data_IF_458098763541
#
_entry.id   IF_458098763541
#
_cell.length_a   1.000
_cell.length_b   1.000
_cell.length_c   1.000
_cell.angle_alpha   90.00
_cell.angle_beta   90.00
_cell.angle_gamma   90.00
#
_symmetry.space_group_name_H-M   'P 1'
#
loop_
_entity.id
_entity.type
_entity.pdbx_description
1 polymer ?
#
# COMPACT_ATOMS: atom_id res chain seq x y z
N UNK A 1 -0.39 -37.19 -24.45
CA UNK A 1 0.09 -35.99 -23.43
C UNK A 1 -0.85 -34.85 -23.72
N UNK A 2 -1.00 -34.44 -22.52
CA UNK A 2 -2.16 -33.02 -22.66
C UNK A 2 -0.74 -31.91 -23.01
N UNK A 3 -1.08 -30.68 -23.85
CA UNK A 3 -0.17 -29.63 -23.84
C UNK A 3 -0.76 -28.76 -22.72
N UNK A 4 0.48 -28.55 -22.04
CA UNK A 4 0.35 -27.05 -20.94
C UNK A 4 -0.74 -26.06 -21.31
N UNK A 5 -1.86 -25.67 -21.12
CA UNK A 5 -2.56 -24.58 -21.02
C UNK A 5 -1.58 -23.15 -20.76
N UNK A 6 -1.17 -22.40 -21.46
CA UNK A 6 -0.38 -21.50 -21.20
C UNK A 6 -1.48 -20.51 -20.08
N UNK A 7 -0.91 -20.91 -19.03
CA UNK A 7 -1.86 -19.72 -17.93
C UNK A 7 -0.94 -18.04 -18.07
N UNK A 8 -1.33 -17.59 -18.29
CA UNK A 8 -0.66 -16.02 -18.97
C UNK A 8 -0.51 -15.49 -16.94
N UNK A 9 0.61 -15.45 -16.98
CA UNK A 9 1.20 -15.27 -15.65
C UNK A 9 0.64 -13.68 -15.33
N UNK A 10 0.34 -13.92 -14.12
CA UNK A 10 -0.12 -12.37 -13.21
C UNK A 10 0.66 -11.29 -13.30
N UNK A 11 1.35 -10.66 -14.46
CA UNK A 11 1.84 -9.93 -14.99
C UNK A 11 0.84 -8.48 -15.31
N UNK A 12 -0.38 -8.69 -15.51
CA UNK A 12 -1.28 -7.59 -16.17
C UNK A 12 -1.46 -6.90 -15.30
N UNK A 13 -1.22 -6.70 -13.59
CA UNK A 13 -1.60 -5.77 -13.16
C UNK A 13 -0.75 -4.76 -12.33
N UNK A 14 0.23 -5.01 -13.06
CA UNK A 14 1.50 -4.09 -13.10
C UNK A 14 2.01 -3.07 -13.72
N UNK A 15 0.84 -2.97 -15.27
CA UNK A 15 1.27 -2.13 -15.93
C UNK A 15 0.29 -0.48 -15.97
N UNK A 16 -0.28 -0.46 -15.14
CA UNK A 16 -1.65 0.59 -14.51
C UNK A 16 -0.97 1.34 -13.38
N UNK A 17 0.18 0.89 -12.83
CA UNK A 17 -0.16 1.99 -11.55
C UNK A 17 1.49 2.32 -11.42
N UNK A 18 1.97 2.67 -12.79
CA UNK A 18 3.30 3.65 -13.01
C UNK A 18 2.92 4.73 -14.14
N UNK A 19 3.93 5.92 -13.00
CA UNK A 19 3.45 7.27 -13.81
C UNK A 19 4.36 7.27 -15.02
N UNK A 20 4.51 8.03 -15.76
CA UNK A 20 5.60 8.10 -17.08
C UNK A 20 7.13 8.53 -16.24
N UNK A 21 7.04 9.16 -15.54
CA UNK A 21 8.84 9.30 -14.83
C UNK A 21 9.17 7.79 -14.23
N UNK A 22 8.48 6.53 -14.18
CA UNK A 22 8.92 5.80 -13.46
C UNK A 22 8.25 5.19 -11.92
N UNK A 23 7.57 6.44 -11.56
CA UNK A 23 7.33 6.61 -10.33
C UNK A 23 6.18 5.29 -9.67
N UNK A 24 5.56 5.33 -8.58
CA UNK A 24 4.56 4.93 -8.49
C UNK A 24 3.37 5.28 -8.25
N UNK A 25 2.13 5.67 -8.80
CA UNK A 25 1.04 6.19 -9.30
C UNK A 25 0.34 5.60 -7.35
N UNK A 26 0.46 6.19 -6.51
CA UNK A 26 -0.10 6.09 -5.25
C UNK A 26 -1.32 6.28 -5.16
N UNK A 27 -1.99 7.58 -5.96
CA UNK A 27 -3.26 8.07 -5.34
C UNK A 27 -4.22 7.17 -6.29
N UNK A 28 -4.08 6.43 -7.41
CA UNK A 28 -4.37 5.41 -8.13
C UNK A 28 -4.35 3.71 -7.31
N UNK A 29 -3.26 3.36 -6.87
CA UNK A 29 -3.49 2.46 -5.72
C UNK A 29 -3.99 2.67 -4.55
N UNK A 30 -4.08 3.28 -3.98
CA UNK A 30 -5.29 3.98 -3.31
C UNK A 30 -6.68 3.90 -3.50
N UNK A 31 -6.86 4.49 -4.46
CA UNK A 31 -8.43 4.58 -5.14
C UNK A 31 -8.55 2.65 -5.03
N UNK A 32 -7.95 1.68 -5.45
CA UNK A 32 -7.90 1.04 -5.99
C UNK A 32 -8.56 0.03 -4.51
N UNK A 33 -7.45 0.52 -3.68
CA UNK A 33 -8.09 -0.01 -2.16
C UNK A 33 -8.94 0.45 -1.80
N UNK A 34 -9.47 1.68 -2.02
CA UNK A 34 -10.82 2.02 -1.37
C UNK A 34 -11.55 1.02 -2.31
N UNK A 35 -11.77 0.71 -3.45
CA UNK A 35 -12.50 -0.43 -3.96
C UNK A 35 -13.04 -1.26 -3.76
N UNK A 36 -11.42 -1.96 -4.07
CA UNK A 36 -11.72 -3.10 -3.11
C UNK A 36 -12.40 -3.85 -1.82
N UNK A 37 -11.48 -2.57 -1.16
CA UNK A 37 -12.78 -2.58 0.69
C UNK A 37 -14.00 -2.51 0.56
N UNK A 38 -14.16 -1.45 -0.26
CA UNK A 38 -15.69 -1.48 -0.34
C UNK A 38 -16.54 -2.91 -0.99
N UNK A 39 -15.81 -3.44 -1.97
CA UNK A 39 -16.54 -4.63 -2.17
C UNK A 39 -16.47 -6.25 -1.70
N UNK A 40 -15.38 -5.63 -0.95
CA UNK A 40 -15.12 -7.30 -0.07
C UNK A 40 -15.43 -6.73 1.54
N UNK A 41 -15.43 -5.49 2.45
CA UNK A 41 -15.11 -5.81 3.68
C UNK A 41 -16.25 -5.87 4.17
N UNK A 42 -17.63 -5.78 4.15
CA UNK A 42 -19.00 -6.61 4.59
C UNK A 42 -18.78 -8.11 5.40
N UNK A 43 -17.91 -9.03 4.44
CA UNK A 43 -17.51 -10.17 5.22
C UNK A 43 -16.46 -10.57 6.07
N UNK A 44 -15.53 -9.17 6.23
CA UNK A 44 -14.65 -9.37 7.39
C UNK A 44 -15.06 -7.94 8.78
N UNK A 45 -16.29 -7.13 8.06
CA UNK A 45 -16.46 -6.88 9.35
C UNK A 45 -17.53 -7.58 10.20
N UNK A 46 -18.31 -8.32 9.78
CA UNK A 46 -18.90 -9.38 10.99
C UNK A 46 -17.86 -10.56 12.05
N UNK A 47 -16.97 -10.55 11.32
CA UNK A 47 -16.26 -11.25 11.71
C UNK A 47 -15.17 -10.97 12.85
N UNK A 48 -15.02 -9.81 13.23
CA UNK A 48 -14.15 -8.94 14.26
C UNK A 48 -14.53 -8.58 15.14
N UNK A 49 -14.16 -8.97 16.47
CA UNK A 49 -14.24 -8.17 17.34
C UNK A 49 -13.79 -7.06 18.02
N UNK A 50 -12.98 -6.26 16.85
CA UNK A 50 -12.22 -4.71 16.93
C UNK A 50 -12.34 -4.67 15.41
N UNK A 51 -13.24 -3.45 15.34
CA UNK A 51 -14.24 -3.05 14.36
C UNK A 51 -12.49 -2.30 13.34
N UNK A 52 -11.48 -2.07 13.84
CA UNK A 52 -10.51 -1.27 13.59
C UNK A 52 -9.70 -2.17 13.06
N UNK A 53 -9.59 -3.50 13.46
CA UNK A 53 -8.22 -4.20 12.95
C UNK A 53 -8.67 -5.04 11.53
N UNK A 54 -10.21 -4.95 11.33
CA UNK A 54 -10.29 -5.75 9.87
C UNK A 54 -9.60 -4.51 8.71
N UNK A 55 -9.79 -3.24 8.60
CA UNK A 55 -9.24 -2.05 7.95
C UNK A 55 -7.80 -2.43 7.89
N UNK A 56 -7.07 -2.11 9.09
CA UNK A 56 -5.87 -2.44 9.03
C UNK A 56 -5.18 -3.63 8.34
N UNK A 57 -5.42 -4.60 8.95
CA UNK A 57 -5.05 -6.28 8.06
C UNK A 57 -5.39 -5.81 6.66
N UNK A 58 -6.28 -5.72 6.29
CA UNK A 58 -6.48 -5.38 4.88
C UNK A 58 -5.29 -4.50 3.89
N UNK A 59 -5.10 -3.33 4.43
CA UNK A 59 -4.11 -2.37 4.20
C UNK A 59 -3.11 -2.82 4.17
N UNK A 60 -2.57 -3.73 5.32
CA UNK A 60 -1.35 -4.54 5.48
C UNK A 60 -1.28 -5.52 4.21
N UNK A 61 -2.08 -5.81 3.90
CA UNK A 61 -2.27 -7.11 2.79
C UNK A 61 -1.98 -6.78 1.24
N UNK A 62 -3.36 -5.91 1.42
CA UNK A 62 -3.21 -5.11 -0.47
C UNK A 62 -2.55 -4.53 -0.80
N UNK A 63 -1.16 -3.86 -0.45
CA UNK A 63 -0.52 -3.75 -1.47
C UNK A 63 0.73 -4.59 -1.51
N UNK A 64 0.57 -5.96 -1.26
CA UNK A 64 1.52 -6.90 -1.36
C UNK A 64 1.64 -7.05 -3.08
N UNK A 65 1.04 -6.38 -3.95
CA UNK A 65 1.34 -6.21 -5.65
C UNK A 65 2.72 -5.52 -5.60
N UNK A 66 2.76 -4.35 -4.60
CA UNK A 66 4.32 -3.38 -4.55
C UNK A 66 5.52 -4.84 -4.69
N UNK A 67 5.07 -5.43 -3.52
CA UNK A 67 6.37 -6.53 -3.36
C UNK A 67 6.46 -7.29 -4.83
N UNK A 68 5.50 -7.46 -5.86
CA UNK A 68 5.30 -8.33 -6.44
C UNK A 68 5.75 -7.78 -7.97
N UNK A 69 5.87 -6.26 -7.82
CA UNK A 69 6.13 -5.50 -8.78
C UNK A 69 7.60 -5.06 -8.37
N UNK A 70 8.14 -5.73 -7.89
CA UNK A 70 9.95 -5.66 -7.70
C UNK A 70 10.25 -4.29 -6.28
N UNK A 71 9.14 -3.46 -5.63
CA UNK A 71 9.41 -2.41 -4.31
C UNK A 71 9.45 -3.32 -2.98
N UNK A 72 9.63 -2.75 -2.26
CA UNK A 72 9.34 -3.27 -0.68
C UNK A 72 8.61 -2.50 0.25
N UNK A 73 8.41 -3.27 1.18
CA UNK A 73 7.46 -2.43 2.28
C UNK A 73 7.91 -3.15 3.60
N UNK A 74 7.88 -2.10 4.45
CA UNK A 74 8.15 -1.99 5.88
C UNK A 74 6.88 -1.85 6.99
N UNK A 75 6.39 -2.20 7.55
CA UNK A 75 5.29 -2.66 8.50
C UNK A 75 5.79 -2.64 9.78
N UNK A 76 4.75 -1.58 10.44
CA UNK A 76 5.21 -1.05 11.60
C UNK A 76 6.12 -0.39 11.85
N UNK A 77 6.56 0.35 10.84
CA UNK A 77 8.28 0.79 10.49
C UNK A 77 8.20 2.41 11.31
N UNK A 78 8.92 2.02 12.53
CA UNK A 78 9.65 3.05 13.71
C UNK A 78 10.08 4.10 12.95
N UNK A 79 9.38 5.37 12.73
CA UNK A 79 10.26 6.71 12.29
C UNK A 79 10.62 7.61 13.50
N UNK A 80 11.82 7.77 14.24
CA UNK A 80 12.40 8.03 15.44
C UNK A 80 11.46 7.21 16.15
N UNK A 81 10.49 7.89 17.38
CA UNK A 81 10.05 7.47 18.50
C UNK A 81 7.99 6.81 18.10
N UNK A 82 8.00 7.32 16.85
CA UNK A 82 6.48 6.91 16.34
C UNK A 82 6.22 5.92 15.21
N UNK A 83 5.02 5.00 15.17
CA UNK A 83 4.76 4.23 14.54
C UNK A 83 4.43 4.88 13.17
N UNK A 84 4.71 4.23 11.96
CA UNK A 84 4.10 4.29 10.85
C UNK A 84 3.04 2.89 10.78
N UNK A 85 2.30 2.97 10.19
CA UNK A 85 1.75 1.60 9.83
C UNK A 85 2.48 0.91 8.55
N UNK A 86 2.93 1.69 7.24
CA UNK A 86 3.56 1.30 6.29
C UNK A 86 4.48 2.34 5.81
N UNK A 87 5.83 1.46 5.29
CA UNK A 87 6.87 2.37 4.71
C UNK A 87 6.62 1.57 2.87
N UNK A 88 6.37 2.46 2.14
CA UNK A 88 6.56 1.61 0.47
C UNK A 88 7.95 2.27 0.22
N UNK A 89 8.53 1.50 -0.12
CA UNK A 89 9.85 1.56 -1.31
C UNK A 89 9.77 1.19 -2.46
N UNK A 90 10.16 2.46 -3.38
CA UNK A 90 10.15 1.87 -4.85
C UNK A 90 11.13 2.52 -5.72
N UNK A 91 12.09 1.41 -6.37
CA UNK A 91 13.14 1.67 -6.95
C UNK A 91 12.81 2.90 -8.60
N UNK A 92 13.06 3.45 -8.21
CA UNK A 92 13.09 4.71 -9.93
C UNK A 92 13.67 4.08 -10.76
N UNK A 93 14.91 3.49 -10.84
CA UNK A 93 15.83 2.55 -11.73
C UNK A 93 15.60 0.99 -11.91
N UNK A 94 14.58 0.51 -12.34
CA UNK A 94 14.60 -0.60 -11.99
C UNK A 94 15.82 -2.00 -12.24
N UNK A 95 16.65 -1.56 -13.08
CA UNK A 95 18.04 -1.94 -13.52
C UNK A 95 19.18 -1.92 -12.05
N UNK A 96 19.21 -0.72 -11.82
CA UNK A 96 19.98 -0.39 -10.71
C UNK A 96 19.03 -0.57 -8.86
N UNK A 97 18.12 -1.06 -9.13
CA UNK A 97 17.23 -1.50 -7.92
C UNK A 97 17.33 -0.56 -6.75
N UNK A 98 17.64 -0.65 -5.38
CA UNK A 98 17.96 0.17 -4.52
C UNK A 98 19.04 0.75 -4.40
N UNK A 99 19.58 0.81 -5.37
CA UNK A 99 21.17 1.77 -5.06
C UNK A 99 21.01 2.84 -6.10
N UNK A 100 19.91 3.48 -6.63
CA UNK A 100 19.37 4.55 -7.33
C UNK A 100 18.85 4.90 -6.35
N UNK A 101 17.85 6.17 -6.92
CA UNK A 101 16.75 7.34 -6.29
C UNK A 101 15.33 5.83 -5.97
N UNK A 102 15.47 6.38 -4.77
CA UNK A 102 13.89 5.16 -4.51
C UNK A 102 12.72 6.75 -4.61
N UNK A 103 11.73 6.11 -4.41
CA UNK A 103 10.27 6.95 -4.67
C UNK A 103 10.34 6.15 -2.65
N UNK A 104 9.94 6.91 -1.95
CA UNK A 104 9.24 6.63 -0.11
C UNK A 104 7.87 7.07 -0.12
N UNK A 105 6.91 6.34 0.25
CA UNK A 105 5.91 6.72 0.55
C UNK A 105 5.22 6.13 2.03
N UNK A 106 5.22 7.15 2.91
CA UNK A 106 4.16 6.55 4.37
C UNK A 106 3.06 6.35 4.17
N UNK A 107 2.33 5.17 4.54
CA UNK A 107 0.74 5.17 4.55
C UNK A 107 0.77 5.34 6.24
N UNK A 108 -0.74 6.03 6.37
CA UNK A 108 -1.26 5.81 7.83
C UNK A 108 -2.63 5.48 7.17
N UNK A 109 -3.26 4.70 8.06
CA UNK A 109 -4.50 4.32 8.13
C UNK A 109 -5.02 4.82 9.47
N UNK A 110 -6.42 5.74 9.44
CA UNK A 110 -7.04 6.46 10.69
C UNK A 110 -8.23 6.12 10.71
N UNK A 111 -8.97 5.94 12.05
CA UNK A 111 -10.34 6.05 12.01
C UNK A 111 -10.53 7.48 12.63
N UNK A 112 -11.55 7.99 11.69
CA UNK A 112 -12.09 9.13 11.40
C UNK A 112 -12.76 9.50 12.77
N UNK A 113 -12.17 9.90 14.22
CA UNK A 113 -13.24 10.59 14.96
C UNK A 113 -13.73 11.66 15.64
N UNK A 114 -12.75 12.55 15.07
CA UNK A 114 -12.77 14.12 14.96
C UNK A 114 -12.93 15.13 13.16
N UNK A 115 -12.40 15.83 13.02
CA UNK A 115 -12.20 16.39 12.14
C UNK A 115 -10.95 15.74 11.15
N UNK A 116 -11.31 15.98 9.60
CA UNK A 116 -9.94 15.20 8.49
C UNK A 116 -8.80 16.10 8.90
N UNK A 117 -9.01 18.04 8.88
CA UNK A 117 -7.96 18.93 8.77
C UNK A 117 -7.48 18.06 9.90
N UNK A 118 -7.88 18.11 10.91
CA UNK A 118 -6.78 17.66 12.34
C UNK A 118 -6.35 16.30 12.56
N UNK A 119 -6.60 15.21 11.55
CA UNK A 119 -6.05 13.84 11.46
C UNK A 119 -5.12 14.35 10.27
N UNK A 120 -5.45 14.78 9.76
CA UNK A 120 -3.89 15.33 8.17
C UNK A 120 -2.70 16.28 9.02
N UNK A 121 -3.25 17.04 10.09
CA UNK A 121 -1.90 17.85 10.80
C UNK A 121 -1.38 16.74 11.69
N UNK A 122 -1.89 15.85 12.50
CA UNK A 122 -0.89 15.43 13.55
C UNK A 122 -0.42 14.02 12.39
N UNK A 123 -0.90 13.55 11.28
CA UNK A 123 -0.47 12.54 10.51
C UNK A 123 0.78 13.25 9.69
N UNK A 124 0.72 14.73 9.59
CA UNK A 124 2.01 15.02 8.93
C UNK A 124 3.04 15.38 10.02
N UNK A 125 2.71 15.84 11.35
CA UNK A 125 3.99 15.95 12.28
C UNK A 125 4.45 14.25 12.63
N UNK A 126 3.78 13.70 12.56
CA UNK A 126 4.11 12.34 12.30
C UNK A 126 5.12 11.89 11.72
N UNK A 127 4.87 12.37 10.58
CA UNK A 127 5.95 11.93 9.27
C UNK A 127 6.87 12.43 9.04
N UNK A 128 7.40 13.69 9.84
CA UNK A 128 8.43 14.68 9.60
C UNK A 128 9.78 14.61 9.70
N UNK A 129 10.19 13.42 10.42
CA UNK A 129 10.86 13.07 11.01
C UNK A 129 11.91 12.23 9.54
#
# INVERSE_FOLDING_TARGET
MPRARSVKPVALLALMEKLEDGRLDMPRLLDGFRQFFRDNSDIWLVGFEYKEAGPQLLMQAFPQRIVNGGGRIDREYGLGRRRTDLLVQWPLNTEQGFHDPVQRVIIELEILHESRETTIEDGLLQTAD
#
